data_IF_109891428030
#
_entry.id   IF_109891428030
#
_cell.length_a   1.000
_cell.length_b   1.000
_cell.length_c   1.000
_cell.angle_alpha   90.00
_cell.angle_beta   90.00
_cell.angle_gamma   90.00
#
_symmetry.space_group_name_H-M   'P 1'
#
loop_
_entity.id
_entity.type
_entity.pdbx_description
1 polymer ?
#
# COMPACT_ATOMS: atom_id res chain seq x y z
N UNK A 1 -33.00 9.44 -44.43
CA UNK A 1 -33.44 10.09 -43.16
C UNK A 1 -33.45 9.11 -42.19
N UNK A 2 -34.36 8.11 -42.29
CA UNK A 2 -34.45 7.38 -41.01
C UNK A 2 -33.20 6.32 -40.35
N UNK A 3 -32.22 6.19 -41.21
CA UNK A 3 -30.88 5.67 -40.66
C UNK A 3 -30.12 6.72 -39.63
N UNK A 4 -30.11 8.27 -40.37
CA UNK A 4 -29.51 9.21 -39.94
C UNK A 4 -30.32 9.56 -38.05
N UNK A 5 -31.69 9.31 -38.30
CA UNK A 5 -32.60 9.86 -36.99
C UNK A 5 -32.21 8.42 -35.81
N UNK A 6 -32.47 7.05 -36.32
CA UNK A 6 -31.76 6.14 -35.37
C UNK A 6 -30.51 6.64 -34.97
N UNK A 7 -29.30 6.80 -35.42
CA UNK A 7 -28.00 6.98 -35.42
C UNK A 7 -27.68 8.17 -34.41
N UNK A 8 -28.77 9.45 -34.63
CA UNK A 8 -29.01 10.62 -33.61
C UNK A 8 -29.54 10.04 -32.00
N UNK A 9 -30.41 8.93 -32.00
CA UNK A 9 -31.31 8.85 -31.25
C UNK A 9 -30.66 7.53 -30.44
N UNK A 10 -29.56 6.80 -30.74
CA UNK A 10 -28.73 5.63 -30.47
C UNK A 10 -27.71 6.94 -29.54
N UNK A 11 -27.26 7.76 -30.33
CA UNK A 11 -25.84 8.67 -29.62
C UNK A 11 -26.36 9.47 -28.37
N UNK A 12 -27.98 9.66 -28.51
CA UNK A 12 -28.66 10.77 -27.40
C UNK A 12 -29.12 9.80 -26.24
N UNK A 13 -29.09 8.05 -26.57
CA UNK A 13 -29.27 7.17 -25.26
C UNK A 13 -28.42 6.96 -24.76
N UNK A 14 -27.21 6.66 -25.79
CA UNK A 14 -26.01 6.35 -24.79
C UNK A 14 -25.33 7.40 -24.10
N UNK A 15 -25.54 8.72 -24.37
CA UNK A 15 -24.81 9.54 -23.50
C UNK A 15 -25.68 9.92 -22.33
N UNK A 16 -26.45 9.25 -21.93
CA UNK A 16 -27.14 8.79 -20.61
C UNK A 16 -27.13 7.76 -19.77
N UNK A 17 -26.22 7.45 -20.43
CA UNK A 17 -25.43 6.58 -19.34
C UNK A 17 -24.19 7.08 -18.54
N UNK A 18 -23.80 8.10 -18.57
CA UNK A 18 -22.65 8.59 -17.68
C UNK A 18 -23.44 8.60 -16.51
N UNK A 19 -22.62 7.61 -15.85
CA UNK A 19 -23.02 7.53 -14.38
C UNK A 19 -22.17 8.64 -13.57
N UNK A 20 -22.97 9.75 -13.50
CA UNK A 20 -22.63 10.49 -11.87
C UNK A 20 -21.59 9.29 -10.98
N UNK A 21 -20.38 10.16 -11.15
CA UNK A 21 -18.72 9.37 -10.71
C UNK A 21 -18.48 10.19 -9.54
N UNK A 22 -18.37 9.49 -7.98
CA UNK A 22 -17.17 9.41 -7.07
C UNK A 22 -15.98 8.69 -7.30
N UNK A 23 -15.16 9.41 -7.16
CA UNK A 23 -13.71 8.46 -7.37
C UNK A 23 -12.72 8.44 -6.08
N UNK A 24 -12.34 8.00 -5.92
CA UNK A 24 -10.98 7.43 -4.94
C UNK A 24 -9.87 7.59 -5.33
N UNK A 25 -8.73 8.43 -5.08
CA UNK A 25 -7.90 8.49 -5.83
C UNK A 25 -6.64 7.94 -4.74
N UNK A 26 -6.78 8.29 -3.19
CA UNK A 26 -6.37 7.31 -2.15
C UNK A 26 -7.41 7.57 -0.92
N UNK A 27 -7.16 6.48 -0.37
CA UNK A 27 -6.15 5.58 -0.41
C UNK A 27 -6.15 4.52 -1.73
N UNK A 28 -5.53 3.60 -1.84
CA UNK A 28 -5.52 2.46 -3.02
C UNK A 28 -5.66 1.01 -2.24
N UNK A 29 -6.14 0.21 -3.01
CA UNK A 29 -6.33 -1.22 -3.18
C UNK A 29 -5.10 -1.60 -1.80
N UNK A 30 -5.07 -2.17 -1.07
CA UNK A 30 -4.23 -2.79 -0.04
C UNK A 30 -3.15 -2.20 0.53
N UNK A 31 -3.44 -0.46 0.69
CA UNK A 31 -2.76 0.14 1.49
C UNK A 31 -3.06 0.26 3.10
N UNK A 32 -1.95 0.02 3.77
CA UNK A 32 -2.13 0.03 5.34
C UNK A 32 -1.55 1.37 5.77
N UNK A 33 -2.07 2.30 7.08
CA UNK A 33 -1.53 3.20 7.54
C UNK A 33 -1.15 2.52 8.70
N UNK A 34 0.11 3.23 9.23
CA UNK A 34 0.74 3.00 10.22
C UNK A 34 -0.03 3.43 11.32
N UNK A 35 -0.64 2.75 12.39
CA UNK A 35 -0.94 3.30 13.61
C UNK A 35 -0.30 3.46 14.45
N UNK A 36 -0.23 4.19 15.64
CA UNK A 36 0.06 5.17 16.49
C UNK A 36 0.08 3.99 17.66
N UNK A 37 0.01 4.35 18.91
CA UNK A 37 -0.08 4.10 20.35
C UNK A 37 -1.44 3.26 20.51
N UNK A 38 -2.37 4.27 20.29
CA UNK A 38 -3.60 4.18 20.55
C UNK A 38 -4.20 3.18 19.78
N UNK A 39 -3.69 2.38 18.94
CA UNK A 39 -4.21 1.26 18.05
C UNK A 39 -4.71 2.15 16.95
N UNK A 40 -5.09 2.95 16.14
CA UNK A 40 -5.64 4.45 15.77
C UNK A 40 -4.53 4.69 13.92
N UNK A 41 -5.23 5.28 13.62
CA UNK A 41 -4.49 5.85 12.34
C UNK A 41 -5.05 6.99 11.76
N UNK A 42 -4.57 8.54 11.62
CA UNK A 42 -5.72 9.05 10.81
C UNK A 42 -5.73 8.98 9.33
N UNK A 43 -6.78 8.30 8.71
CA UNK A 43 -6.91 7.63 7.43
C UNK A 43 -7.26 9.01 6.44
N UNK A 44 -6.09 9.90 5.25
CA UNK A 44 -6.64 10.44 4.48
C UNK A 44 -7.27 10.15 3.25
N UNK A 45 -8.30 10.54 3.11
CA UNK A 45 -9.33 10.20 1.48
C UNK A 45 -8.89 11.43 0.90
N UNK A 46 -8.57 11.06 -0.98
CA UNK A 46 -8.75 12.29 -1.86
C UNK A 46 -9.45 11.61 -2.57
N UNK A 47 -10.39 12.59 -3.52
CA UNK A 47 -10.83 11.85 -5.15
C UNK A 47 -11.64 12.95 -5.73
N UNK A 48 -12.76 12.65 -6.28
CA UNK A 48 -12.88 13.58 -7.41
C UNK A 48 -14.83 13.17 -7.28
N UNK A 49 -15.44 14.32 -7.78
CA UNK A 49 -16.73 14.38 -7.93
C UNK A 49 -17.40 14.85 -9.29
N UNK A 50 -18.14 14.30 -9.91
CA UNK A 50 -18.89 14.67 -11.27
C UNK A 50 -20.04 15.67 -11.08
N UNK A 51 -20.58 15.84 -9.94
CA UNK A 51 -22.03 16.48 -9.97
C UNK A 51 -21.72 17.17 -8.70
N UNK A 52 -22.86 18.22 -8.64
CA UNK A 52 -23.09 19.26 -7.06
C UNK A 52 -23.68 18.50 -6.14
N UNK A 53 -22.45 18.89 -5.13
CA UNK A 53 -22.66 17.77 -4.12
C UNK A 53 -22.85 18.53 -2.58
N UNK A 54 -23.20 19.03 -1.74
CA UNK A 54 -23.04 19.83 -0.40
C UNK A 54 -22.70 19.07 0.63
N UNK A 55 -22.27 17.60 0.60
CA UNK A 55 -21.31 16.92 1.00
C UNK A 55 -20.92 15.93 0.69
N UNK A 56 -19.57 15.16 1.18
CA UNK A 56 -18.86 14.08 0.91
C UNK A 56 -19.01 13.73 2.59
N UNK A 57 -19.56 12.03 2.30
CA UNK A 57 -19.34 11.02 3.84
C UNK A 57 -18.63 9.66 2.92
N UNK A 58 -17.47 9.27 4.09
CA UNK A 58 -16.95 8.29 4.06
C UNK A 58 -17.87 7.01 5.36
N UNK A 59 -17.76 5.53 5.11
CA UNK A 59 -17.79 4.94 5.47
C UNK A 59 -16.57 3.47 5.70
N UNK A 60 -16.61 2.93 7.11
CA UNK A 60 -15.90 1.80 6.99
C UNK A 60 -16.14 0.75 7.39
N UNK A 61 -16.12 -0.62 6.56
CA UNK A 61 -17.32 -1.77 6.92
C UNK A 61 -16.23 -2.63 7.41
N UNK A 62 -15.80 -3.47 8.31
CA UNK A 62 -14.91 -4.52 8.04
C UNK A 62 -15.45 -5.41 7.89
N UNK A 63 -13.69 -6.02 7.00
CA UNK A 63 -13.73 -7.41 6.15
C UNK A 63 -13.93 -8.40 6.97
N UNK A 64 -13.81 -8.49 7.69
CA UNK A 64 -14.26 -9.74 8.44
C UNK A 64 -14.61 -9.50 10.14
N UNK A 65 -15.75 -9.89 10.46
CA UNK A 65 -16.32 -9.26 12.28
C UNK A 65 -15.24 -9.67 13.00
N UNK A 66 -15.08 -8.76 13.54
CA UNK A 66 -13.65 -8.75 14.59
C UNK A 66 -12.58 -8.31 14.46
N UNK A 67 -12.20 -7.63 13.45
CA UNK A 67 -10.85 -7.35 12.59
C UNK A 67 -11.03 -5.75 12.92
N UNK A 68 -11.45 -5.22 13.49
CA UNK A 68 -11.63 -3.85 13.74
C UNK A 68 -12.62 -3.10 14.35
N UNK A 69 -13.30 -2.40 14.17
CA UNK A 69 -14.12 -1.20 14.46
C UNK A 69 -15.13 -0.30 13.20
N UNK A 70 -15.92 -1.02 13.05
CA UNK A 70 -16.41 0.06 12.01
C UNK A 70 -17.15 1.42 12.24
N UNK A 71 -17.15 2.39 11.39
CA UNK A 71 -17.89 3.18 11.02
C UNK A 71 -18.67 3.91 10.28
N UNK A 72 -19.95 4.53 10.67
CA UNK A 72 -21.18 4.61 10.36
C UNK A 72 -20.69 6.36 8.99
N UNK A 73 -21.52 6.32 8.48
CA UNK A 73 -21.69 7.68 7.55
C UNK A 73 -21.01 8.64 7.84
N UNK A 74 -19.63 9.05 7.80
CA UNK A 74 -19.31 10.81 8.57
C UNK A 74 -19.08 11.64 7.77
N UNK A 75 -19.02 12.66 7.95
CA UNK A 75 -18.58 13.97 6.91
C UNK A 75 -17.27 13.96 6.81
N UNK A 76 -16.46 13.91 6.17
CA UNK A 76 -15.31 14.41 5.29
C UNK A 76 -15.01 15.82 4.67
N UNK A 77 -16.07 16.27 3.98
CA UNK A 77 -16.04 17.53 3.43
C UNK A 77 -17.50 17.90 3.16
N UNK A 78 -17.65 19.01 4.02
CA UNK A 78 -18.74 19.88 3.39
C UNK A 78 -18.67 20.99 2.52
N UNK A 79 -19.28 21.45 1.77
CA UNK A 79 -19.80 22.57 0.59
C UNK A 79 -18.20 22.24 -0.54
N UNK A 80 -18.00 21.13 -1.06
CA UNK A 80 -16.85 21.03 -1.75
C UNK A 80 -17.11 21.73 -2.97
N UNK A 81 -15.93 22.31 -3.58
CA UNK A 81 -16.05 23.23 -4.74
C UNK A 81 -14.98 22.73 -5.47
N UNK A 82 -14.81 23.16 -6.92
CA UNK A 82 -13.93 22.50 -8.35
C UNK A 82 -13.94 21.15 -8.20
N UNK A 83 -14.83 20.55 -7.88
CA UNK A 83 -15.08 18.77 -8.29
C UNK A 83 -13.80 17.62 -7.66
N UNK A 84 -13.29 18.07 -6.63
CA UNK A 84 -12.07 17.89 -5.58
C UNK A 84 -12.48 17.39 -4.29
N UNK A 85 -12.16 16.09 -3.81
CA UNK A 85 -12.02 16.41 -2.31
C UNK A 85 -10.79 15.98 -1.41
N UNK A 86 -10.53 16.09 -0.31
CA UNK A 86 -9.83 15.88 0.30
C UNK A 86 -10.63 15.77 1.83
N UNK A 87 -10.88 14.71 2.94
CA UNK A 87 -10.70 14.90 4.26
C UNK A 87 -10.24 13.55 4.89
N UNK A 88 -10.14 13.21 6.52
CA UNK A 88 -9.52 12.27 7.07
C UNK A 88 -10.71 12.24 7.86
N UNK A 89 -10.25 10.34 8.56
CA UNK A 89 -11.04 9.68 9.83
C UNK A 89 -10.69 9.35 10.64
N UNK A 90 -10.43 9.51 11.47
CA UNK A 90 -9.55 8.55 12.27
C UNK A 90 -9.96 6.99 12.57
N UNK A 91 -9.31 6.02 12.32
CA UNK A 91 -9.39 4.71 12.32
C UNK A 91 -8.87 3.55 12.89
N UNK A 92 -9.75 2.55 13.42
CA UNK A 92 -8.90 2.24 15.02
C UNK A 92 -8.24 0.99 13.87
N UNK A 93 -7.08 -0.03 14.49
CA UNK A 93 -6.23 -0.79 13.55
C UNK A 93 -7.77 -2.15 13.57
N UNK A 94 -7.52 -2.44 12.45
CA UNK A 94 -8.30 -3.63 11.27
C UNK A 94 -8.30 -3.23 9.78
N UNK A 95 -8.51 -4.86 9.28
CA UNK A 95 -9.17 -4.62 8.03
C UNK A 95 -10.51 -4.31 7.45
N UNK A 96 -10.87 -2.81 6.02
CA UNK A 96 -11.55 -2.68 6.03
C UNK A 96 -12.12 -2.48 4.65
N UNK A 97 -12.97 -2.28 4.30
CA UNK A 97 -14.05 -2.09 3.07
C UNK A 97 -14.24 -0.03 3.34
N UNK A 98 -13.81 0.25 2.56
CA UNK A 98 -14.34 1.62 2.83
C UNK A 98 -15.10 2.35 1.74
N UNK A 99 -16.34 3.12 2.06
CA UNK A 99 -17.10 3.67 0.70
C UNK A 99 -17.43 4.83 1.41
N UNK A 100 -17.37 5.76 -0.18
CA UNK A 100 -17.20 7.14 -0.02
C UNK A 100 -18.45 7.26 -0.71
N UNK A 101 -19.60 8.81 -0.41
CA UNK A 101 -20.39 9.12 -1.03
C UNK A 101 -20.77 10.38 -1.25
N UNK A 102 -21.48 11.12 -2.40
CA UNK A 102 -21.55 12.61 -2.10
C UNK A 102 -23.52 12.73 -2.04
N UNK A 103 -23.74 13.79 -1.45
CA UNK A 103 -25.23 14.14 -1.24
C UNK A 103 -25.57 15.40 -1.91
N UNK A 104 -26.80 15.60 -2.25
CA UNK A 104 -27.53 16.82 -2.35
C UNK A 104 -28.65 17.49 -1.77
N UNK A 105 -29.75 17.89 -1.32
CA UNK A 105 -30.23 18.39 -0.66
C UNK A 105 -30.85 17.03 0.27
N UNK A 106 -29.76 16.24 0.87
CA UNK A 106 -29.95 14.85 1.88
C UNK A 106 -29.78 13.96 0.82
N UNK A 107 -29.99 13.79 -0.25
CA UNK A 107 -30.13 12.63 -0.98
C UNK A 107 -28.66 12.25 -1.53
N UNK A 108 -28.50 11.04 -2.02
CA UNK A 108 -27.39 10.29 -2.29
C UNK A 108 -27.10 10.61 -4.26
N UNK A 109 -25.94 11.29 -4.88
CA UNK A 109 -25.66 12.04 -5.79
C UNK A 109 -24.96 10.98 -6.41
N UNK A 110 -25.32 10.24 -7.37
CA UNK A 110 -23.97 8.99 -7.93
C UNK A 110 -24.08 8.17 -7.38
N UNK A 111 -23.03 7.35 -7.89
CA UNK A 111 -22.72 5.99 -7.56
C UNK A 111 -21.81 5.89 -5.84
N UNK A 112 -22.15 5.22 -4.95
CA UNK A 112 -21.02 4.80 -3.87
C UNK A 112 -19.62 4.12 -4.32
N UNK A 113 -18.78 5.06 -4.35
CA UNK A 113 -17.28 4.73 -4.82
C UNK A 113 -17.11 3.61 -3.55
N UNK A 114 -16.41 2.20 -3.75
CA UNK A 114 -16.04 1.46 -3.07
C UNK A 114 -14.66 0.96 -3.24
N UNK A 115 -13.89 0.79 -1.84
CA UNK A 115 -12.55 0.46 -2.11
C UNK A 115 -12.17 -0.75 -0.62
N UNK A 116 -12.22 -1.98 -1.52
CA UNK A 116 -12.19 -3.08 -0.16
C UNK A 116 -10.73 -2.83 0.04
N UNK A 117 -10.66 -4.04 1.13
CA UNK A 117 -9.59 -3.91 1.62
C UNK A 117 -8.41 -3.13 1.55
N UNK A 118 -8.64 -2.22 2.67
CA UNK A 118 -7.71 -1.18 3.01
C UNK A 118 -7.03 -1.31 4.86
N UNK A 119 -6.20 -0.84 5.10
CA UNK A 119 -5.31 -1.29 6.49
C UNK A 119 -5.30 -0.46 7.23
N UNK A 120 -5.45 -0.36 8.72
CA UNK A 120 -5.07 0.34 9.85
C UNK A 120 -3.98 -0.60 10.63
N UNK A 121 -2.96 -0.77 10.79
CA UNK A 121 -1.69 -1.40 10.93
C UNK A 121 -0.59 -1.27 11.50
N UNK A 122 0.17 -2.18 11.03
CA UNK A 122 1.77 -2.26 11.29
C UNK A 122 2.31 -1.81 9.78
N UNK A 123 3.39 -1.60 9.52
CA UNK A 123 3.99 -1.20 8.10
C UNK A 123 5.59 -1.65 8.81
N UNK A 124 6.36 -2.41 7.51
CA UNK A 124 7.73 -2.76 8.45
C UNK A 124 8.12 -2.92 7.18
N UNK A 125 9.74 -2.28 7.20
CA UNK A 125 10.65 -2.03 6.30
C UNK A 125 12.05 -2.92 6.77
N UNK A 126 11.90 -4.46 5.97
CA UNK A 126 13.01 -5.08 6.04
C UNK A 126 14.40 -4.73 5.61
N UNK A 127 15.15 -4.82 6.60
CA UNK A 127 16.55 -4.68 6.03
C UNK A 127 17.70 -5.88 6.46
N UNK A 128 18.67 -5.71 5.73
CA UNK A 128 19.68 -7.21 5.82
C UNK A 128 20.55 -7.54 4.58
N UNK A 129 21.01 -8.86 4.98
CA UNK A 129 21.49 -9.14 3.25
C UNK A 129 21.13 -10.28 2.77
N UNK A 130 21.46 -10.45 2.02
CA UNK A 130 21.15 -11.49 0.91
C UNK A 130 19.59 -12.09 1.28
N UNK A 131 19.65 -13.14 2.73
CA UNK A 131 18.31 -13.37 3.00
C UNK A 131 17.28 -12.75 3.23
N UNK A 132 17.38 -11.59 3.83
CA UNK A 132 16.53 -10.79 3.89
C UNK A 132 15.89 -10.29 2.48
N UNK A 133 16.65 -9.96 1.67
CA UNK A 133 16.02 -9.62 -0.20
C UNK A 133 15.35 -11.40 -0.41
N UNK A 134 15.38 -12.16 -0.10
CA UNK A 134 15.23 -13.61 -0.19
C UNK A 134 16.08 -14.21 -1.51
N UNK A 135 15.00 -15.00 -2.16
CA UNK A 135 15.48 -15.79 -3.36
C UNK A 135 14.59 -15.03 -4.62
N UNK A 136 15.65 -14.59 -5.67
CA UNK A 136 14.65 -14.54 -6.82
C UNK A 136 14.21 -16.08 -7.52
N UNK A 137 14.56 -16.90 -7.33
CA UNK A 137 14.39 -18.42 -7.32
C UNK A 137 12.38 -18.30 -7.28
N UNK A 138 12.02 -18.00 -7.96
CA UNK A 138 10.23 -17.93 -7.87
C UNK A 138 9.87 -19.48 -8.47
N UNK A 139 9.12 -19.93 -7.82
CA UNK A 139 9.09 -21.78 -7.79
C UNK A 139 9.61 -22.55 -7.02
N UNK A 140 8.93 -23.73 -6.55
CA UNK A 140 8.96 -24.78 -6.01
C UNK A 140 9.71 -24.60 -4.22
N UNK A 141 9.86 -23.32 -4.26
CA UNK A 141 10.35 -23.11 -2.75
C UNK A 141 9.61 -22.11 -1.86
N UNK A 142 9.15 -21.22 -2.49
CA UNK A 142 8.58 -20.27 -2.01
C UNK A 142 7.24 -20.39 -1.49
N UNK A 143 6.66 -19.75 -0.02
CA UNK A 143 5.95 -20.10 0.41
C UNK A 143 5.04 -18.31 0.83
N UNK A 144 4.26 -18.19 0.63
CA UNK A 144 3.10 -16.84 0.49
C UNK A 144 2.45 -16.76 1.95
N UNK A 145 2.01 -16.07 2.15
CA UNK A 145 1.13 -16.03 3.54
C UNK A 145 -0.14 -16.63 3.31
N UNK A 146 -0.39 -17.24 4.04
CA UNK A 146 -1.99 -17.79 4.62
C UNK A 146 -2.80 -16.35 4.78
N UNK A 147 -2.73 -15.32 5.56
CA UNK A 147 -3.63 -14.76 6.00
C UNK A 147 -3.41 -13.70 5.16
N UNK A 148 -5.18 -13.36 4.74
CA UNK A 148 -5.34 -12.46 3.92
C UNK A 148 -4.35 -10.79 3.75
N UNK A 149 -4.36 -10.47 4.91
CA UNK A 149 -4.17 -9.28 5.99
C UNK A 149 -2.29 -8.99 5.90
N UNK A 150 -1.71 -10.23 5.36
CA UNK A 150 -0.35 -9.56 4.79
C UNK A 150 -0.05 -9.59 3.50
N UNK A 151 0.53 -7.98 3.53
CA UNK A 151 0.86 -7.33 2.58
C UNK A 151 1.96 -6.78 2.30
N UNK A 152 2.45 -7.06 0.79
CA UNK A 152 3.59 -5.98 0.19
C UNK A 152 3.42 -5.02 -0.76
N UNK A 153 5.34 -3.92 -0.61
CA UNK A 153 4.75 -3.20 -1.98
C UNK A 153 5.07 -4.13 -3.10
N UNK A 154 4.22 -4.73 -4.02
CA UNK A 154 4.76 -5.55 -5.18
C UNK A 154 4.98 -4.78 -6.17
N UNK A 155 6.48 -4.47 -6.10
CA UNK A 155 7.08 -4.14 -6.97
C UNK A 155 8.86 -4.30 -7.06
N UNK A 156 9.25 -4.06 -8.14
CA UNK A 156 10.91 -4.82 -7.98
C UNK A 156 11.41 -3.37 -8.55
N UNK A 157 12.71 -2.92 -8.23
CA UNK A 157 13.98 -2.23 -8.54
C UNK A 157 14.91 -2.48 -8.79
N UNK A 158 15.46 -3.82 -9.18
CA UNK A 158 16.66 -4.28 -9.69
C UNK A 158 16.13 -5.15 -11.17
N UNK A 159 17.92 -5.17 -11.13
CA UNK A 159 17.96 -5.51 -12.80
C UNK A 159 16.89 -7.33 -13.03
N UNK A 160 15.86 -7.10 -14.02
CA UNK A 160 15.26 -8.02 -14.24
C UNK A 160 16.03 -9.69 -14.57
N UNK A 161 17.45 -9.52 -14.61
CA UNK A 161 18.28 -10.08 -15.18
C UNK A 161 19.04 -10.98 -13.68
N UNK A 162 18.09 -10.64 -12.36
CA UNK A 162 18.59 -10.97 -11.13
C UNK A 162 17.30 -11.64 -11.19
N UNK A 163 16.44 -11.98 -11.36
CA UNK A 163 14.76 -12.49 -11.05
C UNK A 163 14.96 -13.97 -12.07
N UNK A 164 15.54 -14.90 -11.65
CA UNK A 164 15.79 -15.95 -12.47
C UNK A 164 14.12 -16.88 -12.16
N UNK A 165 13.72 -17.25 -13.46
CA UNK A 165 13.09 -18.05 -13.67
C UNK A 165 11.23 -16.57 -14.04
N UNK A 166 11.90 -15.84 -14.62
CA UNK A 166 10.41 -15.30 -14.87
C UNK A 166 9.52 -15.77 -15.78
N UNK A 167 8.31 -15.86 -14.75
CA UNK A 167 6.75 -16.36 -15.37
C UNK A 167 6.49 -15.23 -16.19
N UNK A 168 6.59 -15.53 -17.35
CA UNK A 168 5.45 -14.09 -18.38
C UNK A 168 4.28 -13.81 -17.69
N UNK A 169 4.15 -14.17 -16.73
CA UNK A 169 2.49 -14.14 -16.38
C UNK A 169 2.99 -13.48 -14.64
N UNK A 170 4.27 -12.79 -14.36
CA UNK A 170 4.51 -12.24 -13.04
C UNK A 170 3.75 -10.49 -13.68
N UNK A 171 3.71 -10.12 -12.96
CA UNK A 171 2.84 -8.60 -12.87
C UNK A 171 3.46 -8.11 -11.76
N UNK A 172 4.18 -8.17 -11.02
CA UNK A 172 5.16 -7.14 -10.50
C UNK A 172 5.75 -6.46 -11.16
N UNK A 173 5.66 -4.86 -11.26
CA UNK A 173 6.29 -3.91 -12.32
C UNK A 173 7.38 -3.88 -11.87
N UNK A 174 8.53 -4.15 -13.28
CA UNK A 174 9.68 -3.85 -13.28
C UNK A 174 9.43 -2.61 -13.08
N UNK A 175 9.83 -1.50 -12.24
CA UNK A 175 10.23 -0.15 -12.48
C UNK A 175 11.10 0.65 -13.06
N UNK A 176 11.99 0.19 -13.38
CA UNK A 176 13.46 0.53 -13.78
C UNK A 176 14.80 0.32 -13.84
N UNK A 177 15.73 0.11 -14.17
CA UNK A 177 17.32 -0.76 -14.22
C UNK A 177 18.32 -0.07 -13.08
N UNK A 178 17.56 1.57 -12.48
CA UNK A 178 18.40 1.98 -11.58
C UNK A 178 17.12 2.25 -10.41
N UNK A 179 17.90 2.30 -9.61
CA UNK A 179 17.65 2.11 -8.03
C UNK A 179 16.55 3.34 -7.57
N UNK A 180 16.63 4.23 -8.21
CA UNK A 180 15.94 5.87 -8.41
C UNK A 180 14.67 5.25 -8.31
N UNK A 181 14.19 4.36 -9.36
CA UNK A 181 12.56 4.61 -9.62
C UNK A 181 11.49 3.64 -8.36
N UNK A 182 10.44 4.27 -8.00
CA UNK A 182 9.40 4.12 -7.08
C UNK A 182 7.94 3.95 -7.27
N UNK A 183 7.37 3.07 -7.20
CA UNK A 183 6.05 3.18 -6.76
C UNK A 183 5.23 2.68 -6.02
N UNK A 184 4.67 3.97 -5.45
CA UNK A 184 3.94 3.42 -4.19
C UNK A 184 2.21 3.00 -4.18
N UNK A 185 2.07 2.54 -5.62
CA UNK A 185 0.43 2.25 -5.78
C UNK A 185 0.20 0.94 -5.62
N UNK A 186 1.48 -0.04 -6.22
CA UNK A 186 0.84 -1.43 -6.59
C UNK A 186 1.41 -2.11 -4.99
N UNK A 187 0.30 -2.60 -3.85
CA UNK A 187 0.25 -3.39 -3.32
C UNK A 187 -0.44 -4.24 -3.51
N UNK A 188 -0.36 -5.42 -2.91
CA UNK A 188 -0.63 -6.93 -3.45
C UNK A 188 -0.71 -7.79 -1.56
N UNK A 189 -1.41 -9.02 -2.18
CA UNK A 189 -1.25 -9.98 -1.00
C UNK A 189 0.65 -10.20 -1.03
N UNK A 190 0.88 -11.11 0.08
CA UNK A 190 2.20 -11.67 0.24
C UNK A 190 1.99 -12.81 -0.34
N UNK A 191 1.94 -13.60 -1.92
CA UNK A 191 1.88 -14.40 -2.64
C UNK A 191 3.30 -14.76 -2.76
N UNK A 192 2.74 -16.63 -2.94
CA UNK A 192 4.09 -17.01 -3.73
C UNK A 192 4.94 -16.39 -4.77
N UNK A 193 4.42 -15.32 -5.69
CA UNK A 193 4.73 -15.33 -6.76
C UNK A 193 5.09 -13.21 -6.66
N UNK A 194 4.92 -12.90 -5.35
CA UNK A 194 4.57 -11.52 -5.35
C UNK A 194 5.86 -11.23 -5.22
N UNK A 195 6.60 -9.81 -5.44
CA UNK A 195 7.81 -9.35 -4.85
C UNK A 195 7.48 -8.37 -3.86
N UNK A 196 8.62 -7.84 -3.00
CA UNK A 196 8.74 -7.02 -1.66
C UNK A 196 9.17 -5.97 -2.22
N UNK A 197 8.96 -5.05 -2.53
CA UNK A 197 9.60 -4.00 -3.17
C UNK A 197 10.33 -2.63 -2.14
N UNK A 198 11.41 -2.17 -2.35
CA UNK A 198 12.14 -2.25 -3.66
C UNK A 198 13.45 -3.48 -4.06
N UNK A 199 13.29 -4.18 -3.28
CA UNK A 199 14.38 -5.21 -3.50
C UNK A 199 14.38 -6.61 -2.48
N UNK A 200 13.28 -6.85 -2.51
CA UNK A 200 12.93 -8.21 -2.36
C UNK A 200 12.23 -9.53 -3.40
N UNK A 201 13.60 -10.15 -3.55
CA UNK A 201 13.11 -10.95 -4.88
C UNK A 201 12.20 -11.57 -4.88
N UNK A 202 11.47 -12.29 -3.81
CA UNK A 202 10.63 -13.20 -3.38
C UNK A 202 10.20 -12.86 -1.92
N UNK A 203 8.49 -14.02 -1.52
CA UNK A 203 8.15 -13.78 -0.22
C UNK A 203 8.89 -14.61 1.00
N UNK A 204 10.23 -15.49 0.58
CA UNK A 204 10.66 -16.51 0.90
C UNK A 204 10.22 -17.00 2.28
N UNK A 205 11.07 -16.53 3.10
CA UNK A 205 9.95 -16.78 5.03
C UNK A 205 8.89 -15.48 5.55
N UNK A 206 9.43 -14.40 4.34
CA UNK A 206 8.47 -13.42 4.91
C UNK A 206 6.86 -13.51 4.91
N UNK A 207 6.52 -14.44 4.04
CA UNK A 207 5.33 -15.13 4.05
C UNK A 207 4.54 -15.18 5.74
N UNK A 208 5.45 -16.38 6.20
CA UNK A 208 5.16 -17.30 7.42
C UNK A 208 5.51 -15.95 8.72
N UNK A 209 6.48 -14.73 8.65
CA UNK A 209 6.82 -13.99 9.23
C UNK A 209 5.34 -12.85 9.75
N UNK A 210 5.42 -12.72 8.41
CA UNK A 210 3.57 -12.20 8.07
C UNK A 210 2.51 -12.46 8.72
N UNK A 211 2.67 -14.30 8.61
CA UNK A 211 1.05 -14.81 9.30
C UNK A 211 1.67 -14.64 11.13
N UNK A 212 2.76 -15.22 11.53
CA UNK A 212 2.86 -14.82 12.44
C UNK A 212 2.52 -13.43 13.73
N UNK A 213 3.31 -12.45 12.86
CA UNK A 213 2.99 -10.95 13.04
C UNK A 213 1.40 -10.53 13.03
N UNK A 214 0.28 -10.98 12.03
CA UNK A 214 -0.60 -10.61 12.13
C UNK A 214 -1.60 -11.52 13.25
N UNK A 215 -1.14 -12.97 13.77
CA UNK A 215 -2.03 -14.22 14.61
C UNK A 215 -1.16 -12.65 15.46
N UNK A 216 0.02 -12.54 16.46
CA UNK A 216 0.11 -12.28 17.19
C UNK A 216 -0.17 -10.52 17.59
N UNK A 217 -0.80 -9.88 16.80
CA UNK A 217 -0.75 -8.18 16.36
C UNK A 217 -2.40 -8.08 16.31
N UNK A 218 -3.02 -8.90 15.81
CA UNK A 218 -4.51 -8.67 15.48
C UNK A 218 -4.87 -7.71 14.19
N UNK A 219 -3.91 -6.97 13.81
CA UNK A 219 -3.93 -6.19 12.70
C UNK A 219 -3.21 -6.45 10.95
N UNK A 220 -3.97 -5.96 9.85
CA UNK A 220 -2.74 -6.23 8.80
C UNK A 220 -0.89 -5.56 9.14
N UNK A 221 -0.32 -6.23 8.36
CA UNK A 221 0.97 -5.94 8.34
C UNK A 221 0.95 -5.46 6.51
N UNK A 222 2.10 -4.44 6.42
CA UNK A 222 2.81 -4.09 4.78
C UNK A 222 4.56 -4.60 5.17
N UNK A 223 4.53 -5.17 4.12
CA UNK A 223 6.40 -5.43 3.87
C UNK A 223 6.71 -4.44 3.32
N UNK A 224 7.85 -3.27 3.17
CA UNK A 224 8.59 -3.10 2.11
C UNK A 224 10.33 -4.14 2.62
N UNK A 225 10.51 -4.29 1.47
CA UNK A 225 11.94 -4.48 1.79
C UNK A 225 13.17 -4.08 0.76
N UNK A 226 14.18 -3.65 1.97
CA UNK A 226 15.42 -3.06 1.06
C UNK A 226 16.71 -4.00 1.67
N UNK A 227 17.02 -5.34 1.77
CA UNK A 227 17.33 -5.91 2.00
C UNK A 227 18.64 -5.99 0.64
N UNK A 228 20.02 -5.99 0.72
CA UNK A 228 20.97 -6.10 0.36
C UNK A 228 21.92 -7.11 -0.03
N UNK A 229 22.05 -8.20 -1.37
CA UNK A 229 22.40 -9.26 -1.36
C UNK A 229 24.42 -8.76 -1.24
N UNK A 230 25.31 -9.70 -0.88
CA UNK A 230 26.46 -9.06 -0.74
C UNK A 230 26.77 -8.29 0.74
N UNK A 231 25.92 -7.51 1.36
CA UNK A 231 26.03 -6.96 2.18
C UNK A 231 26.17 -7.78 3.14
N UNK A 232 27.37 -7.16 4.66
CA UNK A 232 27.21 -8.07 5.85
C UNK A 232 26.20 -7.97 6.85
N UNK A 233 25.70 -8.79 7.70
CA UNK A 233 24.72 -8.49 8.66
C UNK A 233 25.32 -7.36 9.61
N UNK A 234 26.37 -6.90 9.67
CA UNK A 234 27.56 -6.27 10.43
C UNK A 234 27.16 -4.70 10.26
N UNK A 235 26.73 -4.48 8.64
CA UNK A 235 26.66 -3.36 8.13
C UNK A 235 25.39 -2.84 9.06
N UNK A 236 24.03 -3.48 8.71
CA UNK A 236 23.17 -3.33 9.26
C UNK A 236 22.72 -3.18 10.66
N UNK A 237 23.87 -3.93 11.25
CA UNK A 237 23.29 -3.75 12.89
C UNK A 237 24.18 -2.10 13.25
N UNK A 238 25.28 -2.17 12.40
CA UNK A 238 26.23 -0.80 12.85
C UNK A 238 25.01 0.37 12.52
N UNK A 239 24.61 0.30 11.46
CA UNK A 239 23.43 1.25 10.75
C UNK A 239 22.55 1.83 11.76
N UNK A 240 21.73 0.37 12.28
CA UNK A 240 20.56 0.13 13.06
C UNK A 240 21.47 1.09 14.97
N UNK A 241 22.60 1.09 15.14
CA UNK A 241 23.10 1.67 16.35
C UNK A 241 23.19 2.85 16.01
N UNK A 242 23.57 3.03 15.17
CA UNK A 242 24.21 4.70 14.58
C UNK A 242 23.09 5.38 13.60
N UNK A 243 22.09 5.32 13.74
CA UNK A 243 21.10 5.95 12.74
C UNK A 243 21.56 7.46 12.18
N UNK A 244 22.69 8.14 13.06
CA UNK A 244 23.04 9.33 12.28
C UNK A 244 24.34 9.48 12.48
N UNK A 245 24.99 8.37 12.23
CA UNK A 245 26.48 7.83 12.04
C UNK A 245 26.89 8.08 10.77
N UNK A 246 28.51 8.99 10.72
CA UNK A 246 28.63 9.17 9.44
C UNK A 246 29.98 8.34 8.40
N UNK A 247 29.87 7.80 7.73
CA UNK A 247 30.88 7.40 6.82
C UNK A 247 32.34 7.86 6.80
N UNK A 248 33.63 7.43 7.52
CA UNK A 248 34.87 7.86 7.49
C UNK A 248 35.63 6.79 7.29
N UNK A 249 36.12 6.92 5.72
CA UNK A 249 36.89 6.56 5.39
C UNK A 249 36.36 4.47 5.13
N UNK A 250 35.40 4.69 5.11
CA UNK A 250 34.04 3.39 4.99
C UNK A 250 33.89 2.68 6.16
N UNK A 251 33.63 3.26 7.64
CA UNK A 251 33.19 2.75 8.46
C UNK A 251 32.19 4.30 9.16
N UNK A 252 31.47 3.45 9.63
CA UNK A 252 30.07 4.10 10.28
C UNK A 252 30.24 4.88 11.66
N UNK A 253 30.63 5.67 11.28
CA UNK A 253 31.43 6.59 12.94
C UNK A 253 30.23 7.26 13.71
N UNK A 254 29.43 7.08 15.46
CA UNK A 254 28.45 7.74 15.84
C UNK A 254 29.04 9.27 16.01
N UNK A 255 27.10 9.86 16.32
CA UNK A 255 27.32 11.39 15.81
C UNK A 255 28.33 11.78 17.22
N UNK A 256 28.97 11.45 18.35
CA UNK A 256 30.27 12.36 19.07
C UNK A 256 31.05 11.07 19.38
N UNK A 257 32.06 11.00 18.73
CA UNK A 257 32.76 10.58 19.19
C UNK A 257 34.63 11.51 18.85
N UNK A 258 34.69 12.60 19.76
CA UNK A 258 36.18 13.18 20.08
C UNK A 258 36.96 12.16 21.34
N UNK A 259 36.56 11.15 20.94
CA UNK A 259 37.16 9.79 22.00
C UNK A 259 38.17 9.09 21.43
N UNK A 260 39.19 9.16 20.76
CA UNK A 260 40.50 8.06 20.33
C UNK A 260 40.42 7.11 20.96
N UNK A 261 39.46 5.72 20.37
CA UNK A 261 39.88 4.75 21.37
C UNK A 261 40.58 3.49 20.00
N UNK A 262 41.58 3.12 19.67
CA UNK A 262 41.68 2.24 18.49
C UNK A 262 41.59 0.94 19.04
N UNK A 263 42.31 0.14 17.64
CA UNK A 263 42.40 -1.26 18.05
C UNK A 263 41.41 -2.56 18.78
N UNK A 264 41.50 -2.98 18.29
CA UNK A 264 41.22 -4.38 16.73
C UNK A 264 40.64 -4.77 16.73
#
# INVERSE_FOLDING_TARGET
>A
MLKKLFLIFLLLSISNLLFSQITISSPVLRQIFQRDLNNQALVTITGSYSQPVDTIQVRFLTVTSGQGAAIDWTVIKSAPLGGLFKGSVMVKGGWYTMEVRGLLGGKIVGSVSTLSRIGVGEVFVIAGQSNASGSGERGVNETGSTDDRVNCADFINVNPDQIKNEDPKNVSFNIGKDATDFSLVGFAKLDKTSSIGPRGYGPYYWGKVGDALVAKLGVPVLFFNTGWGGASARVWAESAQYPNGKLVNGKLVGPESDAVAGIY
#
